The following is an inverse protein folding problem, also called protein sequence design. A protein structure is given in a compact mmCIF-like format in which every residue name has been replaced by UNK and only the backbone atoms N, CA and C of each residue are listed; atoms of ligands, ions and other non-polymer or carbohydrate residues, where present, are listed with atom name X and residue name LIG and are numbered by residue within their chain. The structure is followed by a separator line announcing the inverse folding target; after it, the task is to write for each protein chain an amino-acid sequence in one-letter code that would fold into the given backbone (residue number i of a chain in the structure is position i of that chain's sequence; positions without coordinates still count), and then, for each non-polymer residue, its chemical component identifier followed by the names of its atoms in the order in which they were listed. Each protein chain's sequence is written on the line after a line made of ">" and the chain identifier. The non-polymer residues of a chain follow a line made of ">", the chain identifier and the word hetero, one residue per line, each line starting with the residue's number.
data_IF_767388137927
#
_entry.id   IF_767388137927
#
_cell.length_a   1.000
_cell.length_b   1.000
_cell.length_c   1.000
_cell.angle_alpha   90.00
_cell.angle_beta   90.00
_cell.angle_gamma   90.00
#
_symmetry.space_group_name_H-M   'P 1'
#
loop_
_entity.id
_entity.type
_entity.pdbx_description
1 polymer ?
#
# COMPACT_ATOMS: atom_id res chain seq x y z
N UNK A 1 21.47 -6.96 19.84
CA UNK A 1 22.12 -5.90 19.35
C UNK A 1 22.26 -5.86 17.79
N UNK A 2 22.33 -7.01 17.06
CA UNK A 2 22.61 -7.38 15.98
C UNK A 2 21.87 -6.57 14.89
N UNK A 3 20.49 -7.22 15.74
CA UNK A 3 19.11 -7.07 14.47
C UNK A 3 18.67 -5.63 14.35
N UNK A 4 18.65 -4.67 15.36
CA UNK A 4 18.56 -3.33 15.18
C UNK A 4 18.94 -2.38 14.16
N UNK A 5 20.47 -2.19 14.16
CA UNK A 5 20.96 -2.05 12.83
C UNK A 5 21.12 -1.95 11.28
N UNK A 6 20.31 -3.58 11.02
CA UNK A 6 20.63 -4.03 9.64
C UNK A 6 19.91 -3.09 8.83
N UNK A 7 18.67 -2.81 8.76
CA UNK A 7 18.13 -1.56 7.50
C UNK A 7 19.18 -0.30 7.49
N UNK A 8 20.02 -0.04 8.77
CA UNK A 8 21.19 1.03 8.21
C UNK A 8 21.84 0.97 7.63
N UNK A 9 22.56 -0.97 7.77
CA UNK A 9 23.66 -1.28 6.65
C UNK A 9 23.16 -1.15 4.84
N UNK A 10 21.98 -1.70 5.06
CA UNK A 10 21.61 -1.68 3.56
C UNK A 10 21.27 -0.51 3.14
N UNK A 11 20.98 0.63 3.80
CA UNK A 11 20.90 2.21 3.52
C UNK A 11 21.92 2.50 3.11
N UNK A 12 23.06 2.08 3.89
CA UNK A 12 24.54 2.77 3.58
C UNK A 12 25.16 2.06 2.15
N UNK A 13 24.62 0.87 1.45
CA UNK A 13 24.77 0.06 0.66
C UNK A 13 25.18 0.96 -0.55
N UNK A 14 26.24 1.18 -1.65
CA UNK A 14 26.50 2.02 -2.80
C UNK A 14 25.84 0.71 -3.60
N UNK A 15 24.75 1.16 -5.12
CA UNK A 15 24.16 0.75 -5.68
C UNK A 15 24.23 1.38 -6.75
N UNK A 16 24.78 0.65 -7.89
CA UNK A 16 24.50 -0.95 -8.32
C UNK A 16 25.37 -1.71 -7.50
N UNK A 17 25.63 -2.38 -6.40
CA UNK A 17 26.34 -2.92 -5.71
C UNK A 17 26.12 -4.61 -5.38
N UNK A 18 27.10 -5.73 -5.28
CA UNK A 18 26.29 -6.86 -5.46
C UNK A 18 26.17 -7.39 -4.54
N UNK A 19 26.13 -6.71 -3.23
CA UNK A 19 25.79 -6.59 -1.97
C UNK A 19 24.45 -7.01 -1.36
N UNK A 20 23.17 -6.75 -1.84
CA UNK A 20 21.87 -7.23 -1.72
C UNK A 20 21.66 -7.93 -2.47
N UNK A 21 21.06 -9.12 -2.14
CA UNK A 21 20.61 -10.28 -2.67
C UNK A 21 18.77 -9.44 -3.35
N UNK A 22 19.03 -10.27 -4.44
CA UNK A 22 17.34 -9.93 -5.04
C UNK A 22 16.13 -10.81 -4.30
N UNK A 23 16.29 -11.51 -3.19
CA UNK A 23 15.93 -12.34 -2.28
C UNK A 23 15.07 -10.66 -1.16
N UNK A 24 16.15 -10.05 -1.04
CA UNK A 24 15.72 -8.58 -0.32
C UNK A 24 15.76 -7.41 -0.95
N UNK A 25 16.78 -6.99 -2.03
CA UNK A 25 16.36 -5.77 -2.68
C UNK A 25 15.22 -6.05 -3.41
N UNK A 26 13.76 -5.43 -3.55
CA UNK A 26 12.93 -5.02 -4.42
C UNK A 26 13.42 -4.12 -5.41
N UNK A 27 13.78 -3.12 -5.21
CA UNK A 27 13.91 -1.85 -5.95
C UNK A 27 14.57 -0.79 -5.22
N UNK A 28 15.00 0.59 -5.96
CA UNK A 28 15.74 1.62 -5.13
C UNK A 28 15.84 2.84 -6.29
N UNK A 29 15.93 3.51 -5.52
CA UNK A 29 16.41 4.90 -6.62
C UNK A 29 17.21 5.37 -6.27
N UNK A 30 17.95 6.73 -7.09
CA UNK A 30 19.06 7.48 -6.20
C UNK A 30 18.98 7.70 -4.88
N UNK A 31 17.57 7.81 -4.17
CA UNK A 31 17.57 8.63 -2.69
C UNK A 31 17.00 7.72 -2.10
N UNK A 32 16.37 6.39 -2.28
CA UNK A 32 15.64 5.42 -2.06
C UNK A 32 15.81 3.95 -2.16
N UNK A 33 15.48 3.16 -0.84
CA UNK A 33 15.67 0.90 -0.87
C UNK A 33 14.66 0.98 -0.70
N UNK A 34 13.93 0.00 -1.04
CA UNK A 34 12.70 -0.68 -0.92
C UNK A 34 13.13 -2.23 -1.12
N UNK A 35 12.69 -2.43 -0.15
CA UNK A 35 13.29 -4.21 0.25
C UNK A 35 12.15 -5.31 0.25
N UNK A 36 12.11 -6.37 0.43
CA UNK A 36 10.99 -7.53 0.86
C UNK A 36 11.10 -7.06 3.00
N UNK A 37 10.11 -6.90 3.61
CA UNK A 37 10.24 -7.44 4.91
C UNK A 37 10.56 -8.85 5.49
N UNK A 38 11.19 -9.20 6.14
CA UNK A 38 11.89 -10.36 6.28
C UNK A 38 10.72 -11.36 7.19
N UNK A 39 9.86 -10.67 7.63
CA UNK A 39 8.87 -11.15 8.92
C UNK A 39 7.57 -10.88 8.19
N UNK A 40 7.19 -10.98 6.80
CA UNK A 40 5.93 -10.03 6.26
C UNK A 40 4.66 -10.36 7.28
N UNK A 41 3.70 -9.36 7.70
CA UNK A 41 2.44 -9.11 8.61
C UNK A 41 1.44 -9.32 7.98
N UNK A 42 1.34 -9.11 6.23
CA UNK A 42 0.33 -9.65 5.48
C UNK A 42 0.84 -9.99 4.39
N UNK A 43 -0.02 -10.41 2.93
CA UNK A 43 0.57 -11.36 1.84
C UNK A 43 1.84 -10.46 1.31
N UNK A 44 1.26 -9.19 0.95
CA UNK A 44 2.45 -8.03 0.53
C UNK A 44 2.88 -7.47 1.86
N UNK A 45 4.16 -7.41 2.03
CA UNK A 45 4.79 -6.03 2.84
C UNK A 45 6.15 -5.96 2.39
N UNK A 46 6.37 -4.66 2.46
CA UNK A 46 7.71 -4.23 1.79
C UNK A 46 7.81 -3.15 3.05
N UNK A 47 9.39 -2.46 2.85
CA UNK A 47 10.17 -1.15 3.84
C UNK A 47 10.78 -0.52 2.35
N UNK A 48 10.20 1.09 2.62
CA UNK A 48 10.66 2.01 1.86
C UNK A 48 11.88 2.62 2.82
N UNK A 49 12.43 2.90 2.37
CA UNK A 49 13.60 3.75 3.28
C UNK A 49 14.97 4.97 2.68
N UNK A 50 15.20 5.67 2.67
CA UNK A 50 15.64 6.66 2.50
C UNK A 50 17.27 6.20 2.63
N UNK A 51 18.00 6.47 1.41
CA UNK A 51 19.74 5.73 1.32
C UNK A 51 20.44 6.73 2.30
N UNK A 52 21.36 6.36 2.65
CA UNK A 52 22.52 7.14 3.59
C UNK A 52 23.64 7.31 2.46
N UNK A 53 23.68 8.11 2.01
CA UNK A 53 24.91 8.93 1.25
C UNK A 53 25.52 9.88 2.08
N UNK A 54 26.64 9.68 1.73
CA UNK A 54 28.05 9.96 1.94
C UNK A 54 27.60 11.61 3.11
N UNK A 55 27.21 12.38 2.49
CA UNK A 55 27.23 13.79 2.88
C UNK A 55 25.78 13.95 4.35
N UNK A 56 25.04 13.26 4.27
CA UNK A 56 23.71 12.75 5.00
C UNK A 56 23.90 12.80 6.61
N UNK A 57 23.20 13.05 7.36
CA UNK A 57 23.56 13.51 8.78
C UNK A 57 22.36 12.03 9.28
N UNK A 58 23.42 10.81 9.55
CA UNK A 58 22.83 9.39 9.73
C UNK A 58 21.56 9.58 10.80
N UNK A 59 22.16 10.14 11.56
CA UNK A 59 21.53 10.31 12.56
C UNK A 59 20.55 10.76 12.63
N UNK A 60 19.47 11.84 11.98
CA UNK A 60 18.27 12.57 11.44
C UNK A 60 17.45 11.20 11.11
N UNK A 61 17.73 10.71 10.50
CA UNK A 61 17.17 9.38 10.03
C UNK A 61 16.97 8.21 10.97
N UNK A 62 17.12 8.17 11.90
CA UNK A 62 17.10 6.58 12.92
C UNK A 62 15.56 6.20 12.89
N UNK A 63 14.34 7.23 12.86
CA UNK A 63 13.30 7.13 12.81
C UNK A 63 12.40 8.23 12.54
N UNK A 64 10.81 7.81 12.35
CA UNK A 64 10.24 9.43 12.27
C UNK A 64 10.16 10.06 13.21
N UNK A 65 10.48 9.74 14.58
CA UNK A 65 10.54 10.69 15.55
C UNK A 65 11.57 11.78 15.48
N UNK A 66 13.27 11.16 14.81
CA UNK A 66 14.22 12.01 14.80
C UNK A 66 14.39 12.74 13.37
N UNK A 67 13.26 12.43 12.62
CA UNK A 67 13.20 12.77 10.92
C UNK A 67 12.62 14.11 11.40
N UNK A 68 10.92 14.19 12.21
CA UNK A 68 10.01 15.25 12.44
C UNK A 68 10.50 16.08 13.55
N UNK A 69 11.46 16.06 14.04
CA UNK A 69 12.45 16.93 15.18
C UNK A 69 13.39 17.86 14.98
N UNK A 70 13.72 17.40 13.87
CA UNK A 70 15.26 17.81 12.45
C UNK A 70 14.91 18.78 12.56
N UNK A 71 14.16 19.18 11.31
CA UNK A 71 13.43 20.51 10.33
C UNK A 71 12.52 20.41 9.38
N UNK A 72 11.53 20.70 9.84
CA UNK A 72 10.27 20.30 9.68
C UNK A 72 10.45 20.38 7.67
N UNK A 73 10.93 21.38 7.33
CA UNK A 73 11.24 21.37 5.91
C UNK A 73 11.77 20.09 4.95
N UNK A 74 12.50 19.65 5.64
CA UNK A 74 13.68 18.45 5.04
C UNK A 74 13.03 17.24 5.46
N UNK A 75 12.33 17.11 6.62
CA UNK A 75 11.00 16.19 7.36
C UNK A 75 10.52 15.53 5.80
N UNK A 76 9.96 17.37 5.95
CA UNK A 76 8.60 17.35 4.35
C UNK A 76 8.58 16.55 3.05
N UNK A 77 10.09 16.67 3.06
CA UNK A 77 10.64 16.72 1.80
C UNK A 77 11.23 15.03 2.06
N UNK A 78 11.77 14.63 2.83
CA UNK A 78 11.90 13.42 2.67
C UNK A 78 10.61 12.66 2.65
N UNK A 79 9.70 12.96 3.29
CA UNK A 79 8.46 11.77 3.45
C UNK A 79 7.69 12.36 2.07
N UNK A 80 7.68 13.07 1.54
CA UNK A 80 7.51 13.17 0.24
C UNK A 80 7.72 12.12 -0.57
N UNK A 81 8.95 12.26 -0.81
CA UNK A 81 10.32 11.57 -1.61
C UNK A 81 10.10 9.99 -1.62
N UNK A 82 9.69 9.42 -0.39
CA UNK A 82 9.43 8.25 0.21
C UNK A 82 7.60 7.46 -0.64
N UNK A 83 7.10 9.05 -0.21
CA UNK A 83 5.43 8.93 -1.15
C UNK A 83 5.74 8.50 -3.15
N UNK A 84 6.74 9.30 -3.62
CA UNK A 84 6.57 9.66 -4.72
C UNK A 84 7.18 8.19 -5.39
N UNK A 85 8.62 7.88 -4.94
CA UNK A 85 9.31 6.32 -5.01
C UNK A 85 8.16 5.33 -5.03
N UNK A 86 7.36 5.08 -3.59
CA UNK A 86 5.99 4.05 -3.46
C UNK A 86 4.88 3.94 -4.41
N UNK A 87 5.00 5.18 -5.13
CA UNK A 87 3.81 4.87 -6.01
C UNK A 87 4.09 4.05 -7.17
N UNK A 88 5.56 3.51 -7.85
CA UNK A 88 5.76 2.49 -8.46
C UNK A 88 5.92 1.30 -8.06
N UNK A 89 5.91 1.30 -6.68
CA UNK A 89 6.30 -0.28 -5.88
C UNK A 89 4.72 -0.26 -5.49
N UNK A 90 3.90 0.57 -5.40
CA UNK A 90 2.60 -0.19 -4.93
C UNK A 90 1.86 -0.28 -6.18
N UNK A 91 2.00 0.42 -7.08
CA UNK A 91 1.55 -0.56 -8.80
C UNK A 91 2.01 -2.01 -8.99
N UNK A 92 3.46 -2.34 -8.83
CA UNK A 92 4.07 -3.26 -9.06
C UNK A 92 3.49 -4.35 -7.98
N UNK A 93 3.13 -4.38 -6.87
CA UNK A 93 2.11 -4.99 -5.95
C UNK A 93 0.64 -5.28 -6.68
N UNK A 94 -0.02 -4.30 -7.16
CA UNK A 94 -1.03 -4.18 -7.78
C UNK A 94 -1.25 -5.21 -8.93
N UNK A 95 -0.11 -5.14 -9.27
CA UNK A 95 -0.29 -6.07 -10.78
C UNK A 95 -0.09 -7.61 -10.21
N UNK A 96 1.05 -7.86 -8.95
CA UNK A 96 1.15 -8.72 -8.55
C UNK A 96 -0.23 -9.73 -8.11
N UNK A 97 -0.98 -8.54 -7.27
CA UNK A 97 -2.04 -8.74 -6.30
C UNK A 97 -3.28 -9.55 -7.59
N UNK A 98 -3.39 -9.06 -9.07
CA UNK A 98 -4.14 -9.25 -9.63
C UNK A 98 -3.81 -10.94 -10.82
N UNK A 99 -2.13 -10.50 -10.89
CA UNK A 99 -1.64 -12.09 -11.34
C UNK A 99 -2.16 -13.23 -10.30
N UNK A 100 -1.42 -12.91 -9.21
CA UNK A 100 -1.84 -13.97 -8.07
C UNK A 100 -3.09 -14.47 -7.82
N UNK A 101 -4.15 -13.61 -7.34
CA UNK A 101 -5.74 -13.35 -6.85
C UNK A 101 -6.52 -13.22 -8.05
N UNK A 102 -6.46 -11.87 -8.64
CA UNK A 102 -7.89 -12.29 -9.77
C UNK A 102 -7.96 -10.67 -9.11
N UNK A 103 -8.04 -10.39 -8.46
CA UNK A 103 -8.14 -8.88 -7.93
C UNK A 103 -7.40 -7.82 -6.96
N UNK A 104 -7.14 -6.63 -6.79
CA UNK A 104 -6.80 -5.82 -6.14
C UNK A 104 -7.52 -5.51 -4.53
N UNK A 105 -6.66 -5.58 -3.70
CA UNK A 105 -7.50 -5.12 -1.99
C UNK A 105 -6.17 -3.73 -1.75
N UNK A 106 -7.05 -3.36 -0.64
CA UNK A 106 -6.14 -1.80 -0.17
C UNK A 106 -5.00 -2.35 0.08
N UNK A 107 -3.85 -1.89 -0.03
CA UNK A 107 -2.75 -1.09 0.59
C UNK A 107 -2.85 0.00 1.60
N UNK A 108 -1.78 -0.15 2.74
CA UNK A 108 -1.30 0.80 3.31
C UNK A 108 0.39 1.45 3.56
N UNK A 109 0.22 2.86 3.23
CA UNK A 109 1.40 3.48 3.63
C UNK A 109 1.52 3.85 4.84
N UNK A 110 2.57 3.70 5.82
CA UNK A 110 2.90 4.54 7.02
C UNK A 110 3.75 4.14 7.36
N UNK A 111 4.10 4.43 8.75
CA UNK A 111 5.07 4.33 9.33
C UNK A 111 4.23 3.51 11.09
N UNK A 112 5.53 2.92 11.97
CA UNK A 112 4.61 2.80 13.23
C UNK A 112 5.78 3.69 14.52
N UNK A 113 4.66 4.35 14.98
CA UNK A 113 4.79 5.78 16.07
C UNK A 113 6.23 5.03 16.35
N UNK A 114 6.58 4.29 17.08
CA UNK A 114 7.72 3.52 17.78
C UNK A 114 8.40 2.36 17.26
N UNK A 115 9.15 2.52 16.39
CA UNK A 115 9.61 1.77 15.35
C UNK A 115 10.61 0.71 16.12
N UNK A 116 10.27 -0.25 15.58
CA UNK A 116 11.29 -2.09 16.13
C UNK A 116 12.58 -2.36 15.98
N UNK A 117 12.96 -1.31 14.65
CA UNK A 117 14.77 -1.67 13.89
C UNK A 117 14.85 0.20 14.09
N UNK A 118 16.39 0.36 13.92
CA UNK A 118 16.76 1.69 13.76
C UNK A 118 17.29 1.74 11.92
N UNK A 119 16.76 3.09 11.88
CA UNK A 119 16.62 3.76 10.16
C UNK A 119 15.24 3.66 9.78
N UNK A 120 15.09 4.94 9.87
CA UNK A 120 13.44 5.73 9.01
C UNK A 120 13.01 4.58 8.03
N UNK A 121 11.86 4.05 8.02
CA UNK A 121 11.60 3.23 7.12
C UNK A 121 9.84 3.40 7.21
N UNK A 122 9.32 3.39 5.76
CA UNK A 122 7.89 3.23 5.70
C UNK A 122 7.62 1.53 5.45
N UNK A 123 6.20 1.21 5.50
CA UNK A 123 5.32 0.49 5.34
C UNK A 123 4.59 0.25 3.85
N UNK A 124 5.02 -0.88 3.20
CA UNK A 124 3.82 -0.38 2.30
C UNK A 124 3.01 -2.10 2.74
N UNK A 125 2.29 -2.06 2.73
CA UNK A 125 1.59 -3.27 3.26
C UNK A 125 0.02 -3.30 3.15
N UNK A 126 -0.23 -4.68 2.57
CA UNK A 126 -1.23 -4.69 1.90
C UNK A 126 -2.38 -5.39 3.15
N UNK A 127 -3.52 -4.68 3.00
CA UNK A 127 -4.49 -4.93 4.67
C UNK A 127 -5.02 -5.76 5.14
N UNK A 128 -4.87 -7.22 4.28
CA UNK A 128 -5.16 -8.60 4.83
C UNK A 128 -4.78 -9.47 5.76
N UNK A 129 -3.48 -8.65 6.39
CA UNK A 129 -3.06 -8.95 7.66
C UNK A 129 -2.98 -10.56 7.57
N UNK A 130 -3.16 -11.17 6.56
CA UNK A 130 -2.60 -12.79 5.98
C UNK A 130 -1.22 -13.44 6.39
N UNK A 131 -0.60 -13.18 7.44
CA UNK A 131 0.72 -13.86 7.06
C UNK A 131 0.85 -15.11 8.23
N UNK A 132 1.90 -16.10 7.61
CA UNK A 132 2.44 -17.02 9.03
C UNK A 132 3.19 -15.95 10.00
N UNK A 133 3.92 -14.90 9.51
CA UNK A 133 4.79 -14.15 10.53
C UNK A 133 3.90 -13.31 11.43
N UNK A 134 2.45 -12.89 11.18
CA UNK A 134 1.35 -12.59 12.27
C UNK A 134 1.72 -13.54 13.33
N UNK A 135 1.90 -13.32 14.43
CA UNK A 135 2.50 -14.63 15.62
C UNK A 135 1.83 -13.93 17.12
N UNK A 136 1.46 -12.75 17.03
CA UNK A 136 1.17 -11.73 18.35
C UNK A 136 0.48 -10.89 18.32
N UNK A 137 -0.45 -10.72 19.52
CA UNK A 137 -1.17 -9.33 19.78
C UNK A 137 -0.27 -7.79 19.17
N UNK A 138 0.83 -8.07 19.60
CA UNK A 138 1.84 -6.84 19.37
C UNK A 138 2.06 -6.24 17.73
N UNK A 139 2.05 -7.59 17.07
CA UNK A 139 2.37 -7.66 15.88
C UNK A 139 0.67 -7.15 14.62
N UNK A 140 -0.02 -7.43 15.71
CA UNK A 140 -1.29 -6.82 14.85
C UNK A 140 -1.55 -5.80 15.37
N UNK A 141 -1.99 -5.50 16.28
CA UNK A 141 -2.79 -3.72 16.85
C UNK A 141 -0.99 -2.84 16.17
N UNK A 142 0.02 -2.99 15.95
CA UNK A 142 0.90 -2.54 15.50
C UNK A 142 0.42 -2.18 14.00
N UNK A 143 -0.51 -2.70 13.09
CA UNK A 143 -0.75 -2.42 12.03
C UNK A 143 -2.05 -2.32 12.00
N UNK A 144 -2.94 -2.37 13.28
CA UNK A 144 -4.12 -2.47 13.20
C UNK A 144 -4.87 -0.61 12.69
N UNK A 145 -5.35 -0.06 11.37
CA UNK A 145 -5.40 1.08 11.04
C UNK A 145 -6.06 1.72 12.09
N UNK A 146 -6.92 1.12 12.95
CA UNK A 146 -7.66 2.42 14.03
C UNK A 146 -7.01 2.25 15.21
N UNK A 147 -5.88 1.65 15.42
CA UNK A 147 -5.33 1.44 16.86
C UNK A 147 -4.53 2.69 17.61
N UNK A 148 -4.05 3.43 16.53
CA UNK A 148 -3.02 4.64 16.14
C UNK A 148 -1.77 4.61 16.61
N UNK A 149 -1.30 2.92 16.51
CA UNK A 149 -0.22 2.78 16.46
C UNK A 149 0.31 2.65 14.89
N UNK A 150 -0.48 2.62 13.79
CA UNK A 150 0.20 2.45 13.02
C UNK A 150 0.02 4.08 12.46
N UNK A 151 0.77 5.24 12.56
CA UNK A 151 0.22 6.17 11.65
C UNK A 151 0.01 6.37 9.82
N UNK A 152 -0.79 6.60 9.13
CA UNK A 152 -0.90 6.54 8.20
C UNK A 152 -0.50 7.73 7.30
N UNK A 153 0.03 7.52 6.19
CA UNK A 153 1.28 8.37 5.25
C UNK A 153 0.71 9.53 5.31
N UNK A 154 -0.74 9.88 5.00
CA UNK A 154 -1.53 11.19 4.91
C UNK A 154 -1.78 11.37 6.28
N UNK A 155 -1.86 11.15 6.91
CA UNK A 155 -2.03 11.48 8.38
C UNK A 155 -0.94 12.36 8.60
N UNK A 156 0.00 11.30 8.59
CA UNK A 156 1.73 12.34 8.31
C UNK A 156 2.15 13.68 7.98
N UNK A 157 1.38 13.23 6.61
CA UNK A 157 1.60 14.20 5.94
C UNK A 157 0.83 15.64 6.32
N UNK A 158 -0.56 15.64 6.51
CA UNK A 158 -1.32 16.47 6.96
C UNK A 158 -1.15 17.32 8.30
N UNK A 159 0.22 16.42 9.12
CA UNK A 159 0.54 17.44 10.11
C UNK A 159 1.55 18.37 9.76
N UNK A 160 1.90 18.35 8.64
CA UNK A 160 3.21 19.34 7.84
C UNK A 160 1.84 20.44 7.25
N UNK A 161 0.79 20.69 7.51
CA UNK A 161 0.26 21.84 7.23
C UNK A 161 -0.36 22.27 8.06
N UNK A 162 -0.60 21.77 9.67
CA UNK A 162 -1.15 22.18 11.09
C UNK A 162 0.15 23.43 11.77
N UNK A 163 -0.21 24.03 12.73
CA UNK A 163 0.56 25.78 13.09
C UNK A 163 1.77 24.68 13.91
N UNK A 164 2.66 25.51 14.61
CA UNK A 164 3.77 25.02 15.17
C UNK A 164 4.03 24.36 16.25
N UNK A 165 2.76 24.41 16.77
CA UNK A 165 2.46 24.10 18.31
C UNK A 165 1.74 22.11 17.91
N UNK A 166 0.87 22.49 16.96
CA UNK A 166 0.06 21.15 16.83
C UNK A 166 1.51 20.02 15.94
N UNK A 167 2.15 20.54 14.78
CA UNK A 167 3.30 20.05 14.70
C UNK A 167 4.38 19.74 15.70
N UNK A 168 4.75 20.21 16.77
CA UNK A 168 5.65 19.96 17.81
C UNK A 168 4.65 19.24 18.51
N UNK A 169 3.57 19.18 18.78
CA UNK A 169 2.79 17.84 19.78
C UNK A 169 2.82 16.85 19.05
N UNK A 170 2.54 16.04 17.65
CA UNK A 170 2.39 15.11 16.82
C UNK A 170 4.11 14.81 16.88
N UNK A 171 4.96 15.67 16.46
CA UNK A 171 6.33 14.92 16.34
C UNK A 171 6.79 14.23 17.46
N UNK A 172 6.25 14.50 18.87
CA UNK A 172 6.96 13.84 20.35
C UNK A 172 6.93 12.60 20.06
N UNK A 173 6.24 11.73 19.43
CA UNK A 173 6.03 10.20 19.21
C UNK A 173 6.45 9.28 20.84
N UNK A 174 5.74 9.99 21.62
CA UNK A 174 6.50 9.21 22.82
C UNK A 174 6.21 7.73 23.68
N UNK A 175 7.13 6.74 23.57
CA UNK A 175 6.81 5.18 23.78
C UNK A 175 5.81 5.09 24.91
N UNK A 176 5.71 5.84 25.63
CA UNK A 176 4.80 5.95 26.62
C UNK A 176 2.91 6.45 26.54
N UNK A 177 2.76 7.12 25.09
CA UNK A 177 1.94 7.23 24.77
C UNK A 177 1.52 5.92 23.86
N UNK A 178 2.27 5.53 22.88
CA UNK A 178 1.72 4.66 22.03
C UNK A 178 2.07 2.90 22.26
N UNK A 179 2.76 2.75 23.08
CA UNK A 179 3.51 1.41 23.64
C UNK A 179 2.29 0.64 23.95
N UNK A 180 1.19 1.69 25.27
CA UNK A 180 -0.08 0.74 25.63
C UNK A 180 -0.84 0.43 24.72
N UNK A 181 -1.22 1.13 23.45
CA UNK A 181 -1.93 0.65 22.18
C UNK A 181 -2.11 -1.06 22.07
N UNK A 182 -0.75 -1.66 21.85
CA UNK A 182 -0.33 -2.66 21.58
C UNK A 182 -0.56 -3.45 22.06
N UNK A 183 -0.82 -3.57 23.53
CA UNK A 183 -1.68 -3.99 24.55
C UNK A 183 -3.02 -4.20 24.99
N UNK A 184 -3.76 -3.97 23.51
CA UNK A 184 -5.64 -3.32 23.30
C UNK A 184 -5.86 -5.03 22.86
N UNK A 185 -7.20 -5.06 23.18
CA UNK A 185 -7.97 -6.32 22.58
C UNK A 185 -7.94 -6.22 21.32
N UNK A 186 -7.82 -8.06 20.76
CA UNK A 186 -7.86 -7.85 19.35
C UNK A 186 -9.47 -7.63 19.20
N UNK A 187 -9.47 -6.60 17.93
CA UNK A 187 -10.44 -6.35 17.18
C UNK A 187 -10.56 -6.47 15.76
N UNK A 188 -11.22 -7.25 14.89
CA UNK A 188 -11.17 -7.11 13.55
C UNK A 188 -11.16 -5.44 12.66
N UNK A 189 -9.95 -4.98 12.15
CA UNK A 189 -9.99 -3.83 11.28
C UNK A 189 -10.67 -3.87 10.33
N UNK A 190 -11.10 -4.98 10.08
CA UNK A 190 -12.88 -4.59 8.93
C UNK A 190 -14.05 -4.65 9.59
N UNK A 191 -14.43 -5.45 10.32
CA UNK A 191 -16.14 -5.64 11.11
C UNK A 191 -15.92 -5.49 12.21
N UNK A 192 -14.70 -5.07 13.10
CA UNK A 192 -14.70 -4.69 14.46
C UNK A 192 -15.30 -5.89 15.53
N UNK A 193 -15.10 -7.15 14.80
CA UNK A 193 -15.68 -8.49 16.02
C UNK A 193 -14.29 -8.78 16.40
N UNK A 194 -14.49 -9.03 17.74
CA UNK A 194 -13.75 -9.13 18.57
C UNK A 194 -13.48 -10.25 18.60
N UNK A 195 -11.69 -10.75 19.03
CA UNK A 195 -11.17 -12.09 18.83
C UNK A 195 -10.39 -12.20 19.95
N UNK A 196 -10.66 -13.60 20.09
CA UNK A 196 -10.21 -14.10 22.13
C UNK A 196 -8.69 -14.81 21.60
N UNK A 197 -7.79 -14.76 20.74
CA UNK A 197 -6.49 -15.04 20.13
C UNK A 197 -6.22 -14.69 18.96
N UNK A 198 -4.95 -14.32 18.86
CA UNK A 198 -4.53 -14.47 17.07
C UNK A 198 -4.74 -15.93 16.15
N UNK A 199 -4.69 -17.16 16.70
CA UNK A 199 -5.22 -18.33 15.76
C UNK A 199 -6.50 -17.57 15.45
N UNK A 200 -7.72 -17.63 16.25
CA UNK A 200 -9.11 -17.09 15.64
C UNK A 200 -8.99 -16.25 15.44
N UNK A 201 -8.44 -15.07 15.14
CA UNK A 201 -8.27 -13.37 14.25
C UNK A 201 -7.48 -13.69 12.83
N UNK A 202 -6.50 -14.43 12.86
CA UNK A 202 -6.22 -15.15 11.78
C UNK A 202 -6.76 -15.95 10.97
N UNK A 203 -7.23 -17.10 11.37
CA UNK A 203 -8.71 -17.39 10.56
C UNK A 203 -10.01 -16.32 10.16
N UNK A 204 -10.30 -15.84 11.02
CA UNK A 204 -11.51 -14.04 10.56
C UNK A 204 -10.81 -13.75 9.41
N UNK A 205 -9.38 -12.96 9.45
CA UNK A 205 -8.63 -12.36 8.79
C UNK A 205 -8.94 -13.07 7.08
N UNK A 206 -8.47 -14.29 7.28
CA UNK A 206 -8.55 -15.12 6.13
C UNK A 206 -9.99 -15.31 5.24
N UNK A 207 -10.92 -15.72 6.48
CA UNK A 207 -12.28 -14.93 6.16
C UNK A 207 -12.62 -13.87 5.53
N UNK A 208 -12.91 -12.97 5.92
CA UNK A 208 -12.99 -11.76 5.60
C UNK A 208 -12.27 -11.42 3.94
N UNK A 209 -10.80 -11.84 3.79
CA UNK A 209 -10.32 -11.42 2.63
C UNK A 209 -10.95 -12.90 1.41
N UNK A 210 -11.45 -14.10 2.06
CA UNK A 210 -11.62 -14.68 0.63
C UNK A 210 -13.23 -14.16 0.51
N UNK A 211 -14.00 -13.89 1.40
CA UNK A 211 -15.12 -12.86 1.05
C UNK A 211 -14.69 -11.68 0.14
N UNK A 212 -14.03 -10.84 0.53
CA UNK A 212 -13.71 -9.71 -0.29
C UNK A 212 -13.08 -10.08 -1.86
N UNK A 213 -12.58 -11.25 -1.96
CA UNK A 213 -11.82 -11.61 -3.26
C UNK A 213 -13.13 -12.57 -3.34
N UNK A 214 -14.26 -13.45 -3.63
CA UNK A 214 -15.60 -13.15 -3.94
C UNK A 214 -16.58 -12.57 -4.44
N UNK A 215 -16.19 -11.41 -3.85
CA UNK A 215 -17.23 -10.30 -4.44
C UNK A 215 -16.55 -9.56 -5.52
N UNK A 216 -15.06 -9.41 -5.48
CA UNK A 216 -14.42 -8.71 -6.63
C UNK A 216 -14.47 -9.28 -7.69
N UNK A 217 -14.41 -10.52 -7.62
CA UNK A 217 -14.71 -11.63 -8.98
C UNK A 217 -16.19 -11.99 -9.55
N UNK A 218 -16.97 -12.21 -8.88
CA UNK A 218 -17.55 -12.10 -8.93
C UNK A 218 -18.77 -10.66 -9.73
N UNK A 219 -18.06 -9.31 -9.05
CA UNK A 219 -18.31 -7.81 -10.07
C UNK A 219 -17.53 -7.96 -11.01
N UNK A 220 -16.50 -8.23 -11.18
CA UNK A 220 -15.54 -8.32 -12.65
C UNK A 220 -16.49 -9.07 -13.79
N UNK A 221 -17.14 -10.32 -13.12
CA UNK A 221 -17.50 -11.12 -13.85
C UNK A 221 -18.62 -10.55 -14.40
N UNK A 222 -19.46 -9.70 -13.82
CA UNK A 222 -21.02 -9.00 -14.21
C UNK A 222 -20.58 -8.14 -15.56
N UNK A 223 -19.83 -7.03 -14.40
CA UNK A 223 -19.43 -6.21 -15.52
C UNK A 223 -18.40 -6.25 -16.94
N UNK A 224 -18.54 -7.45 -16.91
CA UNK A 224 -17.70 -8.36 -18.29
C UNK A 224 -18.96 -8.63 -19.43
N UNK A 225 -19.66 -9.08 -18.74
CA UNK A 225 -20.84 -9.65 -18.98
C UNK A 225 -21.79 -8.60 -19.42
N UNK A 226 -21.65 -7.85 -18.67
CA UNK A 226 -22.35 -5.98 -19.04
C UNK A 226 -22.06 -5.20 -19.91
N UNK A 227 -20.36 -5.43 -20.30
CA UNK A 227 -20.08 -4.98 -21.35
C UNK A 227 -19.90 -5.24 -22.73
N UNK A 228 -19.83 -6.60 -22.29
CA UNK A 228 -19.89 -7.63 -23.93
C UNK A 228 -21.93 -7.46 -24.78
N UNK A 229 -22.82 -7.07 -23.61
CA UNK A 229 -24.02 -7.35 -24.05
C UNK A 229 -24.21 -6.14 -24.41
N UNK A 230 -23.65 -4.98 -24.06
CA UNK A 230 -23.37 -3.51 -24.62
C UNK A 230 -23.15 -3.29 -25.83
N UNK A 231 -21.99 -4.20 -26.01
CA UNK A 231 -21.36 -3.84 -27.48
C UNK A 231 -22.47 -5.07 -28.46
N UNK A 232 -22.78 -5.61 -28.44
CA UNK A 232 -23.54 -6.60 -29.18
C UNK A 232 -24.92 -6.07 -29.67
N UNK A 233 -25.08 -5.15 -28.40
CA UNK A 233 -26.40 -4.23 -29.03
C UNK A 233 -26.08 -3.04 -29.62
N UNK A 234 -24.89 -2.49 -29.81
CA UNK A 234 -24.66 -1.63 -30.27
C UNK A 234 -24.33 -1.86 -31.66
N UNK A 235 -23.53 -3.17 -31.70
CA UNK A 235 -23.33 -3.89 -33.42
C UNK A 235 -24.35 -4.01 -33.88
N UNK A 236 -25.19 -4.38 -33.29
CA UNK A 236 -26.66 -4.92 -34.46
C UNK A 236 -27.53 -3.66 -34.57
N UNK A 237 -27.53 -2.41 -33.49
CA UNK A 237 -27.74 -1.38 -33.97
C UNK A 237 -27.11 -0.71 -35.00
N UNK A 238 -25.53 -1.01 -35.27
CA UNK A 238 -24.96 -0.29 -36.19
C UNK A 238 -25.47 -0.96 -37.67
N UNK A 239 -25.69 -2.10 -37.81
CA UNK A 239 -26.04 -2.98 -38.71
C UNK A 239 -27.55 -2.70 -39.48
N UNK A 240 -28.59 -2.88 -38.77
CA UNK A 240 -29.67 -2.32 -38.81
C UNK A 240 -29.50 -0.89 -39.48
N UNK A 241 -29.15 0.04 -38.79
CA UNK A 241 -28.98 1.82 -39.64
C UNK A 241 -28.34 1.32 -40.69
N UNK A 242 -27.14 0.38 -41.05
CA UNK A 242 -26.49 0.53 -42.44
C UNK A 242 -27.29 -0.07 -43.68
N UNK A 243 -28.68 -1.32 -43.03
CA UNK A 243 -29.64 -1.83 -44.20
C UNK A 243 -30.69 -1.02 -44.66
N UNK A 244 -31.44 0.02 -43.04
CA UNK A 244 -32.29 1.12 -43.56
C UNK A 244 -31.92 2.07 -44.74
N UNK A 245 -30.03 2.88 -44.52
CA UNK A 245 -29.54 3.66 -45.28
C UNK A 245 -29.47 2.89 -46.95
N UNK A 246 -29.06 1.36 -46.52
CA UNK A 246 -28.71 0.89 -48.27
C UNK A 246 -30.36 1.05 -48.79
N UNK A 247 -31.63 0.45 -48.40
CA UNK A 247 -32.83 0.62 -48.38
C UNK A 247 -33.34 1.70 -49.10
N UNK A 248 -33.12 3.03 -48.28
CA UNK A 248 -33.12 4.10 -48.77
C UNK A 248 -32.77 4.45 -50.61
N UNK A 249 -31.47 4.28 -50.50
CA UNK A 249 -30.48 4.54 -52.14
C UNK A 249 -31.00 3.85 -52.55
N UNK A 250 -31.41 2.82 -52.67
CA UNK A 250 -31.93 1.94 -53.94
C UNK A 250 -33.67 2.35 -54.66
N UNK A 251 -34.25 3.00 -53.74
CA UNK A 251 -35.88 3.07 -53.82
C UNK A 251 -35.92 4.81 -54.67
N UNK A 252 -34.50 5.27 -54.59
CA UNK A 252 -34.36 6.58 -54.89
C UNK A 252 -33.60 6.41 -56.45
N UNK A 253 -33.50 5.55 -57.48
CA UNK A 253 -32.84 5.73 -58.36
C UNK A 253 -34.03 5.82 -59.53
N UNK A 254 -33.57 6.90 -60.54
CA UNK A 254 -35.14 6.95 -61.24
C UNK A 254 -34.96 5.99 -62.59
N UNK A 255 -36.00 5.60 -62.65
CA UNK A 255 -36.31 4.72 -63.84
C UNK A 255 -35.68 5.15 -65.30
N UNK A 256 -34.83 4.93 -66.12
CA UNK A 256 -34.63 4.93 -67.35
C UNK A 256 -35.47 4.95 -68.06
N UNK A 257 -35.97 6.48 -68.46
CA UNK A 257 -36.90 7.04 -69.51
C UNK A 257 -36.44 6.30 -71.23
N UNK A 258 -37.28 5.44 -71.63
CA UNK A 258 -37.63 5.21 -73.19
C UNK A 258 -37.45 6.28 -74.05
#
# INVERSE_FOLDING_TARGET
>A
MAALGVLKQYAKTSIPSPSLPSSILFAHTETTLTIFDAYPKAMFHFLIMPRLLASMETAKYHNLRTLLQWDRAKAKETILQLQEDAKQVVADIEEEMVRLHGFKWKIWLGFHAVPSMDHLHMHIISSDLCSPSLKNKKHYNSFHPKAGFFLHLDEVLEWFEGDDSYYTTMSQLSASRYEPLLKADLKCWKCSASQKNIPTLKAHLQEEWNKEKRKAVSQKKRKREEEAASSTLDDANAEDNRQKKRQETLDDTPTPAV
#
